data_IF_849776797211
#
_entry.id   IF_849776797211
#
_cell.length_a   1.000
_cell.length_b   1.000
_cell.length_c   1.000
_cell.angle_alpha   90.00
_cell.angle_beta   90.00
_cell.angle_gamma   90.00
#
_symmetry.space_group_name_H-M   'P 1'
#
loop_
_entity.id
_entity.type
_entity.pdbx_description
1 polymer ?
#
# COMPACT_ATOMS: atom_id res chain seq x y z
N UNK A 1 -11.40 -73.36 -49.30
CA UNK A 1 -12.24 -72.29 -48.86
C UNK A 1 -11.41 -71.17 -47.94
N UNK A 2 -10.92 -70.28 -48.51
CA UNK A 2 -9.92 -69.46 -47.79
C UNK A 2 -11.10 -68.44 -47.03
N UNK A 3 -11.12 -67.74 -45.58
CA UNK A 3 -11.64 -66.98 -45.39
C UNK A 3 -11.12 -65.66 -45.29
N UNK A 4 -11.49 -64.36 -45.69
CA UNK A 4 -11.07 -63.25 -45.52
C UNK A 4 -11.38 -62.39 -44.50
N UNK A 5 -10.88 -62.26 -43.27
CA UNK A 5 -11.41 -61.33 -41.92
C UNK A 5 -10.90 -60.18 -42.58
N UNK A 6 -11.73 -59.21 -43.06
CA UNK A 6 -11.93 -57.83 -43.19
C UNK A 6 -11.46 -56.93 -41.74
N UNK A 7 -10.47 -56.19 -40.98
CA UNK A 7 -10.05 -55.43 -40.39
C UNK A 7 -11.22 -54.36 -40.08
N UNK A 8 -12.19 -53.83 -39.34
CA UNK A 8 -12.17 -52.36 -39.27
C UNK A 8 -11.67 -51.62 -38.75
N UNK A 9 -10.39 -50.48 -39.33
CA UNK A 9 -10.25 -49.25 -38.70
C UNK A 9 -10.94 -48.29 -38.32
N UNK A 10 -11.48 -48.61 -37.02
CA UNK A 10 -12.21 -47.41 -36.13
C UNK A 10 -11.49 -46.42 -35.54
N UNK A 11 -11.20 -45.20 -36.34
CA UNK A 11 -11.50 -43.91 -35.96
C UNK A 11 -11.69 -42.99 -34.94
N UNK A 12 -10.51 -43.38 -33.77
CA UNK A 12 -10.51 -42.43 -32.37
C UNK A 12 -10.91 -41.42 -32.67
N UNK A 13 -12.20 -40.44 -32.91
CA UNK A 13 -11.98 -38.62 -32.68
C UNK A 13 -11.63 -38.71 -31.01
N UNK A 14 -10.69 -37.97 -30.95
CA UNK A 14 -10.08 -37.15 -29.70
C UNK A 14 -10.62 -35.47 -29.87
N UNK A 15 -11.89 -35.63 -29.21
CA UNK A 15 -11.97 -34.58 -28.76
C UNK A 15 -11.32 -33.55 -27.89
N UNK A 16 -10.68 -32.62 -27.78
CA UNK A 16 -9.88 -31.34 -27.12
C UNK A 16 -10.59 -30.74 -26.76
N UNK A 17 -11.16 -30.94 -25.49
CA UNK A 17 -12.29 -30.12 -24.46
C UNK A 17 -10.75 -28.82 -24.54
N UNK A 18 -11.23 -27.35 -25.09
CA UNK A 18 -10.51 -26.33 -24.99
C UNK A 18 -11.04 -25.77 -24.01
N UNK A 19 -10.24 -25.58 -22.58
CA UNK A 19 -10.48 -25.14 -21.30
C UNK A 19 -9.91 -23.82 -21.68
N UNK A 20 -11.04 -23.05 -21.92
CA UNK A 20 -11.46 -21.34 -22.31
C UNK A 20 -11.28 -20.71 -20.89
N UNK A 21 -9.49 -20.32 -20.26
CA UNK A 21 -9.38 -19.72 -18.86
C UNK A 21 -10.02 -18.19 -19.12
N UNK A 22 -11.34 -18.36 -18.63
CA UNK A 22 -11.89 -16.89 -18.73
C UNK A 22 -10.79 -15.88 -17.87
N UNK A 23 -10.03 -15.39 -18.36
CA UNK A 23 -9.74 -14.29 -16.94
C UNK A 23 -10.62 -12.98 -17.08
N UNK A 24 -10.79 -13.31 -15.45
CA UNK A 24 -11.87 -12.61 -14.95
C UNK A 24 -11.04 -11.23 -14.69
N UNK A 25 -11.17 -10.28 -15.76
CA UNK A 25 -10.83 -9.11 -15.21
C UNK A 25 -11.48 -8.67 -14.01
N UNK A 26 -10.78 -8.74 -12.69
CA UNK A 26 -11.40 -7.94 -11.19
C UNK A 26 -12.16 -6.75 -11.65
N UNK A 27 -13.46 -6.92 -11.76
CA UNK A 27 -14.14 -5.21 -11.76
C UNK A 27 -13.81 -4.51 -10.19
N UNK A 28 -13.29 -2.80 -11.09
CA UNK A 28 -12.47 -1.86 -9.81
C UNK A 28 -13.57 -1.83 -8.65
N UNK A 29 -14.95 -2.26 -8.45
CA UNK A 29 -16.03 -2.35 -7.51
C UNK A 29 -15.08 -4.13 -6.79
N UNK A 30 -14.26 -4.43 -7.13
CA UNK A 30 -13.82 -5.57 -6.11
C UNK A 30 -12.69 -5.35 -5.26
N UNK A 31 -12.52 -4.38 -5.84
CA UNK A 31 -11.06 -4.18 -5.02
C UNK A 31 -11.12 -2.96 -4.46
N UNK A 32 -12.30 -2.00 -4.28
CA UNK A 32 -12.36 -1.19 -3.23
C UNK A 32 -12.38 -1.41 -1.54
N UNK A 33 -11.89 -0.85 -0.68
CA UNK A 33 -11.83 -0.75 0.25
C UNK A 33 -13.13 -0.76 0.86
N UNK A 34 -13.82 -1.76 2.06
CA UNK A 34 -15.07 -1.39 2.65
C UNK A 34 -14.77 -0.92 4.13
N UNK A 35 -15.81 -1.13 4.83
CA UNK A 35 -16.08 -0.70 6.02
C UNK A 35 -15.21 -1.70 6.94
N UNK A 36 -14.25 -1.27 7.59
CA UNK A 36 -13.91 -2.41 8.68
C UNK A 36 -13.39 -1.92 9.79
N UNK A 37 -13.00 -3.11 10.83
CA UNK A 37 -12.19 -2.45 11.90
C UNK A 37 -11.13 -3.55 11.75
N UNK A 38 -9.70 -2.67 12.38
CA UNK A 38 -8.44 -3.39 12.14
C UNK A 38 -8.08 -3.14 13.70
N UNK A 39 -7.58 -4.43 14.53
CA UNK A 39 -7.27 -3.98 15.56
C UNK A 39 -5.74 -4.11 15.77
N UNK A 40 -5.16 -3.52 16.93
CA UNK A 40 -3.40 -3.35 16.67
C UNK A 40 -3.12 -4.68 16.90
N UNK A 41 -3.49 -5.91 17.49
CA UNK A 41 -2.66 -6.34 17.42
C UNK A 41 -3.18 -7.52 16.26
N UNK A 42 -4.01 -7.13 15.36
CA UNK A 42 -4.20 -8.00 14.08
C UNK A 42 -3.01 -7.05 13.24
N UNK A 43 -2.45 -6.28 13.00
CA UNK A 43 -1.24 -5.80 12.10
C UNK A 43 -0.30 -6.27 12.61
N UNK A 44 1.05 -6.92 12.41
CA UNK A 44 2.25 -7.60 12.33
C UNK A 44 2.98 -5.91 12.96
N UNK A 45 3.79 -5.44 13.41
CA UNK A 45 4.62 -4.54 13.32
C UNK A 45 5.97 -5.73 12.55
N UNK A 46 6.73 -4.74 11.64
CA UNK A 46 7.90 -5.07 10.71
C UNK A 46 9.20 -4.14 11.12
N UNK A 47 10.34 -4.53 11.77
CA UNK A 47 11.11 -4.35 12.14
C UNK A 47 12.05 -3.20 10.48
N UNK A 48 12.35 -1.99 10.83
CA UNK A 48 13.09 -0.97 9.86
C UNK A 48 14.54 -0.71 10.19
N UNK A 49 15.18 -0.42 9.27
CA UNK A 49 17.06 0.39 10.02
C UNK A 49 16.74 1.55 11.39
N UNK A 50 15.46 2.47 10.82
CA UNK A 50 15.20 3.31 11.35
C UNK A 50 14.49 3.16 13.05
N UNK A 51 13.54 1.90 12.92
CA UNK A 51 13.26 1.74 14.18
C UNK A 51 11.86 0.42 13.87
N UNK A 52 10.49 1.02 13.37
CA UNK A 52 9.48 -0.19 13.14
C UNK A 52 7.91 0.51 12.46
N UNK A 53 7.34 0.21 11.30
CA UNK A 53 6.57 0.20 10.50
C UNK A 53 5.13 -0.79 10.86
N UNK A 54 4.02 -0.44 10.79
CA UNK A 54 2.99 -1.87 10.87
C UNK A 54 1.93 -0.56 9.76
N UNK A 55 2.11 -1.34 8.52
CA UNK A 55 1.05 -1.51 7.30
C UNK A 55 -0.73 -1.77 7.60
N UNK A 56 -1.28 -0.96 7.97
CA UNK A 56 -2.29 -1.52 8.78
C UNK A 56 -3.23 -1.43 6.86
N UNK A 57 -3.02 -0.52 5.81
CA UNK A 57 -4.18 -0.52 4.35
C UNK A 57 -3.30 0.01 3.64
N UNK A 58 -3.34 -0.13 2.66
CA UNK A 58 -3.06 0.67 1.01
C UNK A 58 -3.53 -0.07 0.24
N UNK A 59 -4.95 0.68 -0.30
CA UNK A 59 -6.43 0.71 -1.31
C UNK A 59 -6.86 1.72 -1.48
N UNK A 60 -7.52 1.28 -2.94
CA UNK A 60 -8.65 2.11 -3.48
C UNK A 60 -10.16 2.12 -2.73
N UNK A 61 -10.37 3.89 -2.37
CA UNK A 61 -11.98 3.54 -2.25
C UNK A 61 -13.25 3.91 -3.52
N UNK A 62 -13.94 4.34 -2.59
CA UNK A 62 -15.00 5.32 -3.28
C UNK A 62 -14.79 6.03 -3.97
N UNK A 63 -14.10 6.91 -3.68
CA UNK A 63 -13.76 8.41 -4.20
C UNK A 63 -12.16 8.66 -3.65
N UNK A 64 -11.33 7.97 -3.81
CA UNK A 64 -10.01 8.15 -3.64
C UNK A 64 -9.21 7.04 -4.55
N UNK A 65 -8.07 6.75 -5.52
CA UNK A 65 -7.16 6.20 -6.21
C UNK A 65 -6.40 5.63 -5.09
N UNK A 66 -6.21 5.94 -3.53
CA UNK A 66 -5.54 5.13 -3.08
C UNK A 66 -5.52 5.71 -1.29
N UNK A 67 -6.04 5.25 -0.28
CA UNK A 67 -6.25 5.65 0.56
C UNK A 67 -4.94 4.29 1.70
N UNK A 68 -3.91 5.01 2.47
CA UNK A 68 -2.95 3.90 3.20
C UNK A 68 -3.06 4.65 4.19
N UNK A 69 -3.01 3.84 4.95
CA UNK A 69 -2.72 4.21 6.67
C UNK A 69 -1.54 3.22 7.44
N UNK A 70 -0.60 3.69 8.04
CA UNK A 70 0.16 2.80 8.42
C UNK A 70 0.76 4.19 10.19
N UNK A 71 1.41 3.37 10.74
CA UNK A 71 1.99 3.76 11.85
C UNK A 71 3.68 3.44 12.06
N UNK A 72 4.51 4.71 12.11
CA UNK A 72 5.93 4.57 12.33
C UNK A 72 6.95 4.72 13.55
N UNK A 73 7.25 4.09 13.75
CA UNK A 73 7.79 4.27 15.29
C UNK A 73 9.52 4.46 14.71
N UNK A 74 10.02 5.70 15.47
CA UNK A 74 11.47 5.90 15.15
C UNK A 74 12.40 5.67 16.48
N UNK A 75 13.50 5.19 16.40
CA UNK A 75 14.71 5.13 17.16
C UNK A 75 14.72 6.43 17.57
N UNK A 76 15.55 7.41 18.53
CA UNK A 76 16.12 8.00 18.56
C UNK A 76 17.22 8.58 17.98
N UNK A 77 17.01 9.50 17.12
CA UNK A 77 18.10 10.42 16.00
C UNK A 77 17.76 9.30 14.63
N UNK A 78 16.50 8.76 14.26
CA UNK A 78 15.95 7.94 13.19
C UNK A 78 15.44 9.01 12.35
N UNK A 79 14.89 8.47 11.10
CA UNK A 79 14.31 9.70 10.06
C UNK A 79 14.20 8.33 9.26
N UNK A 80 12.64 8.32 8.95
CA UNK A 80 12.20 7.30 7.77
C UNK A 80 13.33 7.15 6.43
N UNK A 81 13.31 8.36 5.74
CA UNK A 81 13.95 8.89 4.91
C UNK A 81 14.64 10.62 4.51
N UNK A 82 15.47 10.58 3.10
CA UNK A 82 15.92 11.78 3.29
C UNK A 82 14.61 12.43 2.74
N UNK A 83 14.63 13.73 2.51
CA UNK A 83 13.24 15.14 2.01
C UNK A 83 13.00 14.27 0.54
N UNK A 84 11.77 13.81 0.65
CA UNK A 84 11.34 13.57 -0.92
C UNK A 84 9.86 13.96 -1.24
N UNK A 85 9.13 14.16 -2.10
CA UNK A 85 8.10 14.29 -2.74
C UNK A 85 6.90 13.31 -3.46
N UNK A 86 6.16 13.62 -3.06
CA UNK A 86 4.65 12.54 -4.20
C UNK A 86 3.76 13.20 -3.92
N UNK A 87 3.02 12.25 -5.17
CA UNK A 87 1.56 12.99 -5.40
C UNK A 87 0.55 12.96 -4.31
N UNK A 88 0.13 12.14 -3.74
CA UNK A 88 -0.56 12.06 -2.54
C UNK A 88 -0.19 12.82 -1.69
N UNK A 89 -1.56 13.48 -0.90
CA UNK A 89 -1.19 14.26 0.05
C UNK A 89 -1.51 13.77 1.27
N UNK A 90 -0.03 14.09 2.16
CA UNK A 90 -0.60 12.88 3.88
C UNK A 90 -0.29 14.36 4.91
N UNK A 91 -0.96 13.20 5.94
CA UNK A 91 -1.29 13.20 7.37
C UNK A 91 -0.22 12.87 8.47
N UNK A 92 0.34 13.63 9.43
CA UNK A 92 0.88 12.64 10.24
C UNK A 92 0.21 12.78 11.68
N UNK A 93 -0.16 12.38 12.45
CA UNK A 93 -0.49 12.50 13.76
C UNK A 93 0.76 11.67 14.83
N UNK A 94 0.82 12.93 15.72
CA UNK A 94 1.89 12.35 16.62
C UNK A 94 1.60 11.84 17.97
N UNK A 95 1.66 10.21 18.09
CA UNK A 95 1.00 9.67 19.03
C UNK A 95 1.72 9.82 20.24
N UNK A 96 3.45 9.24 20.35
CA UNK A 96 3.98 9.09 21.56
C UNK A 96 5.51 9.68 21.19
N UNK A 97 5.67 10.49 22.30
CA UNK A 97 7.21 11.33 21.90
C UNK A 97 7.25 12.67 21.50
N UNK A 98 8.06 12.86 20.40
CA UNK A 98 8.20 14.22 19.65
C UNK A 98 9.30 14.11 18.20
N UNK A 99 8.92 14.81 17.17
CA UNK A 99 9.38 14.68 16.06
C UNK A 99 9.64 15.84 16.03
N UNK A 100 10.68 16.26 14.55
CA UNK A 100 10.48 17.34 13.90
C UNK A 100 9.90 17.31 12.77
N UNK A 101 9.22 18.21 11.41
CA UNK A 101 8.60 17.89 10.63
C UNK A 101 9.83 18.80 9.51
N UNK A 102 10.21 18.57 8.31
CA UNK A 102 10.42 19.00 7.60
C UNK A 102 9.50 19.61 6.73
N UNK A 103 9.13 21.02 7.28
CA UNK A 103 8.11 22.12 6.22
C UNK A 103 8.27 23.21 5.15
N UNK A 104 8.24 23.59 4.21
CA UNK A 104 8.46 24.77 3.45
C UNK A 104 9.70 25.15 3.54
N UNK A 105 10.84 24.13 3.93
CA UNK A 105 12.27 24.79 3.15
C UNK A 105 13.14 24.24 4.96
N UNK A 106 12.11 24.45 6.13
CA UNK A 106 12.35 24.45 7.85
C UNK A 106 11.94 23.18 8.42
N UNK A 107 13.03 23.28 9.99
CA UNK A 107 12.39 22.19 10.89
C UNK A 107 11.01 22.68 11.85
N UNK A 108 10.50 22.13 11.90
CA UNK A 108 9.41 22.40 13.11
C UNK A 108 9.46 21.31 13.49
N UNK A 109 9.10 21.70 14.88
CA UNK A 109 8.92 20.61 16.16
C UNK A 109 7.59 20.56 16.43
N UNK A 110 7.20 19.12 16.37
CA UNK A 110 5.77 18.58 16.49
C UNK A 110 5.71 17.58 18.23
N UNK A 111 5.82 17.80 19.04
CA UNK A 111 5.21 17.21 20.20
C UNK A 111 3.81 16.33 19.69
N UNK A 112 3.90 15.32 21.18
CA UNK A 112 2.69 14.49 20.89
C UNK A 112 1.17 15.63 21.13
N UNK A 113 0.75 14.69 20.18
CA UNK A 113 -0.76 15.28 19.81
C UNK A 113 -0.73 16.63 18.76
N UNK A 114 0.62 16.38 18.10
CA UNK A 114 0.49 17.74 17.14
C UNK A 114 -0.08 17.16 15.59
N UNK A 115 -0.77 17.33 14.83
CA UNK A 115 -1.11 17.38 13.30
C UNK A 115 -0.21 18.08 12.71
N UNK A 116 0.58 17.20 11.50
CA UNK A 116 1.59 17.56 10.52
C UNK A 116 0.84 17.20 9.13
N UNK A 117 0.73 18.27 8.14
CA UNK A 117 -0.45 17.93 6.88
C UNK A 117 0.77 18.43 5.90
N UNK A 118 1.64 17.38 4.79
CA UNK A 118 1.96 17.95 3.73
C UNK A 118 1.63 17.71 2.60
N UNK A 119 1.42 18.76 2.13
CA UNK A 119 0.10 19.44 0.47
C UNK A 119 1.15 18.24 -0.75
N UNK A 120 0.61 17.64 -1.74
CA UNK A 120 0.78 17.00 -2.57
C UNK A 120 2.31 18.17 -3.28
N UNK A 121 3.25 17.05 -4.00
CA UNK A 121 4.83 17.37 -4.13
C UNK A 121 5.49 18.60 -3.71
N UNK A 122 5.16 18.68 -2.84
CA UNK A 122 6.07 19.71 -1.61
C UNK A 122 7.05 18.63 -0.61
N UNK A 123 8.68 18.90 -0.66
CA UNK A 123 9.40 17.75 -0.41
C UNK A 123 9.25 17.98 1.49
N UNK A 124 8.90 17.15 1.87
CA UNK A 124 8.52 16.58 3.18
C UNK A 124 10.03 15.41 4.06
N UNK A 125 10.09 15.41 4.62
CA UNK A 125 10.27 14.34 6.07
C UNK A 125 9.95 14.51 7.23
N UNK A 126 10.20 13.97 8.24
CA UNK A 126 9.95 13.68 9.40
C UNK A 126 11.44 13.23 10.13
N UNK A 127 11.70 13.65 11.61
CA UNK A 127 13.17 12.95 12.34
C UNK A 127 12.54 12.91 13.79
N UNK A 128 13.06 12.23 14.49
CA UNK A 128 13.30 11.87 15.92
C UNK A 128 14.16 12.71 16.48
N UNK A 129 14.50 13.60 17.07
CA UNK A 129 15.32 14.46 17.70
C UNK A 129 15.40 13.99 18.86
N UNK A 130 14.50 13.71 19.63
CA UNK A 130 14.48 13.01 21.16
C UNK A 130 15.48 11.92 21.32
N UNK A 131 15.20 12.02 22.39
CA UNK A 131 16.02 10.64 23.37
C UNK A 131 15.34 9.41 23.62
N UNK A 132 13.94 9.87 23.20
CA UNK A 132 12.92 8.55 23.34
C UNK A 132 12.56 8.09 22.13
N UNK A 133 12.14 6.55 22.09
CA UNK A 133 11.18 6.78 20.62
C UNK A 133 10.44 7.48 20.39
N UNK A 134 9.83 7.76 19.05
CA UNK A 134 8.93 8.62 18.66
C UNK A 134 7.48 7.49 17.60
N UNK A 135 6.62 7.54 18.31
CA UNK A 135 5.08 6.90 17.50
C UNK A 135 4.38 8.03 16.73
N UNK A 136 4.26 7.97 15.33
CA UNK A 136 3.56 8.56 14.67
C UNK A 136 2.30 7.71 13.62
N UNK A 137 1.34 8.52 14.00
CA UNK A 137 0.13 7.56 12.57
C UNK A 137 0.53 8.59 11.61
N UNK A 138 0.41 7.71 10.36
CA UNK A 138 0.63 8.07 8.97
C UNK A 138 -1.05 8.11 7.90
N UNK A 139 -1.66 9.17 7.72
CA UNK A 139 -3.03 8.82 6.72
C UNK A 139 -2.60 9.58 5.17
N UNK A 140 -2.29 8.69 4.55
CA UNK A 140 -1.39 8.85 2.90
C UNK A 140 -3.00 8.77 2.09
N UNK A 141 -3.44 9.52 1.03
CA UNK A 141 -4.42 9.64 0.16
C UNK A 141 -3.97 10.13 -1.10
N UNK A 142 -4.40 10.02 -2.09
CA UNK A 142 -4.78 10.18 -3.58
C UNK A 142 -6.23 10.19 -4.39
N UNK A 143 -6.34 11.40 -4.64
CA UNK A 143 -7.43 11.48 -4.90
C UNK A 143 -7.74 10.84 -6.40
N UNK A 144 -9.53 10.98 -6.71
CA UNK A 144 -9.43 10.54 -7.87
C UNK A 144 -8.88 11.14 -9.14
N UNK A 145 -8.27 9.73 -9.81
CA UNK A 145 -7.69 10.39 -11.22
C UNK A 145 -6.60 11.22 -11.27
N UNK A 146 -5.93 11.34 -9.84
CA UNK A 146 -4.45 11.70 -9.71
C UNK A 146 -3.57 10.80 -9.39
N UNK A 147 -3.72 9.33 -9.16
CA UNK A 147 -2.64 8.23 -9.32
C UNK A 147 -1.73 8.23 -10.79
N UNK A 148 -0.77 8.21 -10.62
CA UNK A 148 -0.53 7.74 -12.95
C UNK A 148 -0.97 6.50 -12.60
N UNK A 149 -1.65 6.06 -14.08
CA UNK A 149 -2.12 4.86 -14.62
C UNK A 149 -0.65 4.31 -14.54
N UNK A 150 -0.88 3.03 -14.03
CA UNK A 150 0.44 2.30 -14.40
C UNK A 150 -0.02 1.87 -15.63
N UNK A 151 1.61 2.16 -15.98
CA UNK A 151 1.88 1.46 -17.51
C UNK A 151 1.29 0.58 -18.27
N UNK A 152 0.40 0.53 -18.93
CA UNK A 152 0.08 -0.95 -19.21
C UNK A 152 1.42 -1.39 -20.42
N UNK A 153 1.84 -2.62 -19.62
CA UNK A 153 2.91 -3.63 -19.96
C UNK A 153 2.31 -4.57 -21.15
#
# INVERSE_FOLDING_TARGET
MRIVRTAALGAAVVMVAGVALATQTATKDGLLMKSAVFTWESVPETPTEQGARRTVFAAPTATLDELEYHTTTLKPGGSPHPPHTHRNEEMIIVKEGAVEAWVNGEWKPAPTGSLIFFASMVPHTVRNTGTVPATYHVVNWAALGTKPKADAK
#
